data_IF_004417276059
#
_entry.id   IF_004417276059
#
_cell.length_a   1.000
_cell.length_b   1.000
_cell.length_c   1.000
_cell.angle_alpha   90.00
_cell.angle_beta   90.00
_cell.angle_gamma   90.00
#
_symmetry.space_group_name_H-M   'P 1'
#
loop_
_entity.id
_entity.type
_entity.pdbx_description
1 polymer ?
#
# COMPACT_ATOMS: atom_id res chain seq x y z
N UNK A 1 52.17 -43.68 28.38
CA UNK A 1 50.43 -42.58 28.37
C UNK A 1 50.28 -42.00 26.71
N UNK A 2 49.57 -42.89 26.12
CA UNK A 2 49.21 -42.30 24.74
C UNK A 2 47.90 -41.51 25.12
N UNK A 3 48.33 -39.99 24.25
CA UNK A 3 47.30 -38.62 24.53
C UNK A 3 46.41 -39.60 23.30
N UNK A 4 45.01 -39.20 23.28
CA UNK A 4 43.93 -39.68 22.36
C UNK A 4 43.56 -38.28 22.25
N UNK A 5 44.20 -37.67 20.86
CA UNK A 5 42.89 -36.44 20.29
C UNK A 5 41.67 -36.93 19.83
N UNK A 6 40.82 -36.12 20.43
CA UNK A 6 39.69 -36.71 20.19
C UNK A 6 39.42 -35.26 19.35
N UNK A 7 39.01 -35.90 17.60
CA UNK A 7 38.73 -35.34 16.31
C UNK A 7 36.73 -35.31 16.48
N UNK A 8 36.30 -34.12 17.69
CA UNK A 8 34.65 -33.93 16.94
C UNK A 8 35.02 -33.14 15.93
N UNK A 9 34.26 -33.78 14.42
CA UNK A 9 33.39 -33.51 13.46
C UNK A 9 32.45 -32.31 13.41
N UNK A 10 33.14 -31.28 13.65
CA UNK A 10 32.45 -29.84 13.33
C UNK A 10 31.83 -30.34 12.20
N UNK A 11 30.07 -30.42 12.15
CA UNK A 11 29.12 -30.68 11.67
C UNK A 11 28.16 -29.13 11.42
N UNK A 12 28.95 -28.25 10.38
CA UNK A 12 28.17 -27.16 10.31
C UNK A 12 26.78 -27.73 9.76
N UNK A 13 25.92 -27.24 10.11
CA UNK A 13 24.57 -27.38 9.40
C UNK A 13 23.91 -26.57 8.35
N UNK A 14 24.21 -26.41 7.26
CA UNK A 14 23.82 -25.58 6.22
C UNK A 14 22.25 -26.05 6.45
N UNK A 15 21.54 -24.55 7.36
CA UNK A 15 20.21 -24.49 7.66
C UNK A 15 19.78 -23.78 6.49
N UNK A 16 18.85 -24.31 5.46
CA UNK A 16 18.59 -23.28 4.15
C UNK A 16 18.16 -22.25 4.95
N UNK A 17 18.58 -21.04 4.52
CA UNK A 17 17.98 -19.73 4.69
C UNK A 17 16.40 -19.34 4.55
N UNK A 18 15.32 -20.02 5.37
CA UNK A 18 14.37 -19.39 4.81
C UNK A 18 14.33 -18.15 4.30
N UNK A 19 13.75 -17.29 3.96
CA UNK A 19 13.42 -16.10 3.12
C UNK A 19 11.87 -16.00 4.55
N UNK A 20 11.65 -15.55 5.15
CA UNK A 20 10.65 -14.96 6.38
C UNK A 20 9.65 -13.79 5.47
N UNK A 21 8.70 -13.82 5.13
CA UNK A 21 8.10 -12.60 4.62
C UNK A 21 8.23 -11.76 5.66
N UNK A 22 8.40 -10.13 5.14
CA UNK A 22 8.20 -9.22 6.07
C UNK A 22 6.58 -8.45 5.64
N UNK A 23 6.40 -7.70 6.47
CA UNK A 23 5.31 -6.33 6.44
C UNK A 23 5.50 -5.38 6.45
N UNK A 24 5.62 -4.31 6.31
CA UNK A 24 5.44 -2.78 5.67
C UNK A 24 4.34 -2.54 5.99
N UNK A 25 4.46 -1.34 7.09
CA UNK A 25 2.78 -1.15 7.04
C UNK A 25 2.93 0.91 6.97
N UNK A 26 2.76 1.22 5.39
CA UNK A 26 2.39 2.52 5.46
C UNK A 26 1.32 3.48 5.50
N UNK A 27 1.68 4.29 5.91
CA UNK A 27 0.98 5.54 5.97
C UNK A 27 1.02 6.48 4.91
N UNK A 28 0.36 7.37 4.29
CA UNK A 28 0.07 8.30 3.15
C UNK A 28 1.14 9.10 3.64
N UNK A 29 2.13 9.62 2.43
CA UNK A 29 2.95 10.42 2.08
C UNK A 29 2.04 12.11 1.88
N UNK A 30 0.84 11.25 1.18
CA UNK A 30 0.24 12.34 0.72
C UNK A 30 -1.38 11.98 0.27
N UNK A 31 -2.14 13.01 1.03
CA UNK A 31 -3.85 12.49 0.76
C UNK A 31 -4.65 13.61 0.43
N UNK A 32 -5.32 13.79 -0.54
CA UNK A 32 -6.25 15.03 -1.02
C UNK A 32 -7.39 14.66 -1.50
N UNK A 33 -8.61 15.03 -0.77
CA UNK A 33 -9.78 14.68 -0.83
C UNK A 33 -10.31 15.78 -2.27
N UNK A 34 -11.15 15.30 -3.38
CA UNK A 34 -11.48 16.16 -4.23
C UNK A 34 -13.15 15.51 -4.74
N UNK A 35 -13.82 17.29 -4.91
CA UNK A 35 -15.46 17.27 -4.99
C UNK A 35 -15.77 18.06 -6.22
N UNK A 36 -16.51 17.13 -6.92
CA UNK A 36 -17.09 17.47 -8.37
C UNK A 36 -17.75 18.90 -8.23
N UNK A 37 -18.76 18.47 -6.97
CA UNK A 37 -19.54 20.05 -6.36
C UNK A 37 -18.59 21.34 -6.19
N UNK A 38 -17.36 21.13 -6.19
CA UNK A 38 -16.15 22.08 -5.42
C UNK A 38 -15.27 21.75 -6.36
N UNK A 39 -15.29 21.88 -7.18
CA UNK A 39 -14.26 21.97 -8.53
C UNK A 39 -13.07 21.87 -8.41
N UNK A 40 -12.92 23.51 -7.55
CA UNK A 40 -11.61 24.23 -7.63
C UNK A 40 -10.93 24.25 -6.33
N UNK A 41 -11.87 23.61 -5.42
CA UNK A 41 -11.29 23.61 -3.95
C UNK A 41 -10.44 22.89 -3.68
N UNK A 42 -9.24 23.06 -3.07
CA UNK A 42 -8.20 22.28 -2.43
C UNK A 42 -8.53 21.66 -0.91
N UNK A 43 -8.42 19.82 -0.52
CA UNK A 43 -9.00 19.69 0.15
C UNK A 43 -7.83 19.11 1.52
N UNK A 44 -6.41 18.92 0.49
CA UNK A 44 -5.32 18.42 1.15
C UNK A 44 -4.58 18.81 2.67
N UNK A 45 -5.23 19.34 3.48
CA UNK A 45 -5.34 19.39 4.65
C UNK A 45 -6.80 19.08 5.75
N UNK A 46 -7.65 18.28 5.18
CA UNK A 46 -8.81 17.90 5.46
C UNK A 46 -8.57 16.43 6.21
N UNK A 47 -8.85 16.32 7.57
CA UNK A 47 -8.82 15.23 8.08
C UNK A 47 -9.54 14.13 8.03
N UNK A 48 -10.19 14.04 7.12
CA UNK A 48 -11.11 13.03 6.42
C UNK A 48 -11.10 13.20 4.97
N UNK A 49 -11.12 12.05 4.18
CA UNK A 49 -11.88 11.95 2.49
C UNK A 49 -12.68 11.36 2.15
N UNK A 50 -12.99 11.35 0.80
CA UNK A 50 -14.13 11.46 0.17
C UNK A 50 -13.91 9.93 -0.31
N UNK A 51 -14.99 9.11 -0.66
CA UNK A 51 -15.15 7.56 -1.22
C UNK A 51 -16.50 6.82 -1.55
N UNK A 52 -16.91 8.03 -2.83
CA UNK A 52 -17.74 7.62 -3.28
C UNK A 52 -18.74 8.81 -4.14
N UNK A 53 -20.53 9.06 -3.78
CA UNK A 53 -21.03 9.94 -5.02
C UNK A 53 -22.10 10.50 -3.71
N UNK A 54 -22.33 11.56 -4.11
CA UNK A 54 -23.39 12.30 -3.10
C UNK A 54 -23.76 13.67 -3.83
N UNK A 55 -24.69 13.68 -4.89
CA UNK A 55 -25.25 14.55 -5.80
C UNK A 55 -23.51 15.39 -6.61
N UNK A 56 -22.69 14.55 -6.16
CA UNK A 56 -21.44 14.57 -7.43
C UNK A 56 -20.34 13.26 -7.01
N UNK A 57 -19.22 13.31 -8.11
CA UNK A 57 -18.10 12.21 -7.91
C UNK A 57 -17.62 12.99 -6.81
N UNK A 58 -17.24 12.35 -5.69
CA UNK A 58 -16.52 12.21 -4.04
C UNK A 58 -15.22 11.35 -4.41
N UNK A 59 -14.00 11.94 -4.62
CA UNK A 59 -12.68 10.80 -4.28
C UNK A 59 -11.73 11.59 -3.60
N UNK A 60 -10.20 10.57 -3.00
CA UNK A 60 -9.55 10.61 -2.32
C UNK A 60 -8.34 10.54 -2.91
N UNK A 61 -7.48 11.14 -3.73
CA UNK A 61 -5.98 10.66 -4.22
C UNK A 61 -4.97 10.42 -3.24
N UNK A 62 -3.89 9.01 -2.98
CA UNK A 62 -3.68 8.89 -1.71
C UNK A 62 -1.89 8.44 -2.29
N UNK A 63 -0.77 8.70 -1.59
CA UNK A 63 0.41 8.55 -2.57
C UNK A 63 0.82 7.82 -0.91
N UNK A 64 1.93 6.67 -1.17
CA UNK A 64 2.61 6.03 -0.42
C UNK A 64 4.46 5.97 -0.41
N UNK A 65 5.29 6.29 0.13
CA UNK A 65 6.26 5.73 0.18
C UNK A 65 6.90 4.54 0.05
N UNK A 66 7.45 3.66 -0.96
CA UNK A 66 7.70 2.36 -0.98
C UNK A 66 9.65 2.10 -0.66
N UNK A 67 9.85 3.35 -0.99
CA UNK A 67 11.46 3.22 -0.92
C UNK A 67 12.35 2.22 0.30
N UNK A 68 11.26 1.84 1.41
CA UNK A 68 12.00 1.00 2.33
C UNK A 68 11.55 -0.62 2.06
N UNK A 69 10.82 -0.85 0.79
CA UNK A 69 10.34 -2.16 0.62
C UNK A 69 11.66 -2.94 -0.31
N UNK A 70 12.51 -3.66 -0.19
CA UNK A 70 13.66 -4.22 -0.91
C UNK A 70 13.18 -5.73 -1.24
N UNK A 71 12.79 -5.76 -1.99
CA UNK A 71 12.24 -7.64 -2.30
C UNK A 71 11.26 -7.63 -3.18
N UNK A 72 10.97 -9.36 -3.48
CA UNK A 72 9.20 -9.72 -3.96
C UNK A 72 8.19 -9.35 -3.10
N UNK A 73 7.19 -8.69 -3.94
CA UNK A 73 6.11 -8.62 -3.29
C UNK A 73 5.27 -9.88 -3.21
N UNK A 74 4.58 -10.57 -1.96
CA UNK A 74 4.04 -11.42 -1.98
C UNK A 74 2.67 -11.14 -1.77
N UNK A 75 2.15 -9.94 -1.21
CA UNK A 75 0.94 -9.84 -0.12
C UNK A 75 0.71 -8.55 -0.22
N UNK A 76 -0.61 -8.34 -0.36
CA UNK A 76 -1.18 -6.70 0.12
C UNK A 76 -1.78 -6.59 0.66
N UNK A 77 -2.30 -5.38 2.11
CA UNK A 77 -3.94 -5.57 2.39
C UNK A 77 -4.26 -4.23 2.21
N UNK A 78 -5.29 -2.99 2.17
CA UNK A 78 -5.65 -1.72 2.74
C UNK A 78 -6.48 -2.10 3.83
N UNK A 79 -6.48 -0.94 4.82
CA UNK A 79 -6.89 -0.96 6.04
C UNK A 79 -7.28 0.70 5.91
N UNK A 80 -8.24 0.71 6.69
CA UNK A 80 -8.67 2.05 6.92
C UNK A 80 -9.92 2.22 8.25
N UNK A 81 -10.00 3.58 8.69
CA UNK A 81 -11.32 3.85 9.36
C UNK A 81 -11.90 4.72 9.04
N UNK A 82 -13.59 4.56 8.61
CA UNK A 82 -14.45 6.02 8.55
C UNK A 82 -14.71 6.41 9.78
N UNK A 83 -14.74 7.97 9.06
CA UNK A 83 -15.21 9.04 10.37
C UNK A 83 -17.08 8.69 9.91
N UNK A 84 -17.20 8.34 8.88
CA UNK A 84 -18.99 8.29 8.43
C UNK A 84 -18.93 7.52 7.33
N UNK A 85 -19.86 6.49 7.52
CA UNK A 85 -20.38 5.68 6.11
C UNK A 85 -21.64 5.63 5.91
N UNK A 86 -22.31 5.48 5.06
CA UNK A 86 -23.34 5.03 4.25
C UNK A 86 -23.45 4.11 3.79
N UNK A 87 -24.11 2.71 4.21
CA UNK A 87 -23.65 1.35 3.52
C UNK A 87 -24.30 1.28 1.96
N UNK A 88 -24.19 0.19 1.26
CA UNK A 88 -25.18 -0.25 -0.01
C UNK A 88 -24.48 -0.77 -0.94
N UNK A 89 -25.35 -1.31 -1.89
CA UNK A 89 -24.00 -2.07 -2.79
C UNK A 89 -23.79 -1.27 -4.10
N UNK A 90 -22.83 -2.02 -4.15
CA UNK A 90 -21.43 -1.10 -5.43
C UNK A 90 -20.47 -1.36 -5.26
N UNK A 91 -19.74 -0.74 -6.12
CA UNK A 91 -18.02 -1.24 -6.05
C UNK A 91 -17.25 0.17 -5.76
N UNK A 92 -16.63 -0.13 -4.73
CA UNK A 92 -15.86 0.73 -4.01
C UNK A 92 -14.47 0.70 -4.48
N UNK A 93 -12.98 1.11 -5.26
CA UNK A 93 -12.23 1.18 -5.95
C UNK A 93 -10.81 1.98 -5.49
N UNK A 94 -9.67 1.55 -5.49
CA UNK A 94 -8.77 1.81 -5.60
C UNK A 94 -7.93 1.84 -6.98
N UNK A 95 -7.87 2.93 -7.31
CA UNK A 95 -7.15 2.87 -9.11
C UNK A 95 -5.96 3.07 -9.09
N UNK A 96 -5.37 3.02 -9.72
CA UNK A 96 -3.65 3.50 -10.26
C UNK A 96 -3.95 5.05 -10.69
N UNK A 97 -3.26 6.33 -9.86
CA UNK A 97 -3.20 7.37 -10.75
C UNK A 97 -2.24 7.34 -11.71
N UNK A 98 -2.76 7.72 -13.42
CA UNK A 98 -1.63 8.38 -14.11
C UNK A 98 -0.77 9.27 -14.27
N UNK A 99 -0.49 10.04 -13.53
CA UNK A 99 -0.24 11.43 -13.90
C UNK A 99 0.49 11.74 -12.29
N UNK A 100 1.40 12.79 -11.96
CA UNK A 100 1.55 13.39 -10.53
C UNK A 100 0.83 14.15 -10.32
N UNK A 101 0.56 14.69 -8.72
CA UNK A 101 0.07 15.71 -8.74
C UNK A 101 0.91 16.51 -7.16
N UNK A 102 0.03 17.61 -6.79
CA UNK A 102 1.05 17.97 -4.73
C UNK A 102 -0.52 18.30 -4.65
N UNK A 103 -0.38 17.56 -3.36
CA UNK A 103 -1.32 17.42 -2.08
C UNK A 103 -1.77 18.85 -1.78
N UNK A 104 -1.01 20.44 -1.52
CA UNK A 104 -1.93 21.48 -1.88
C UNK A 104 -2.46 22.03 -3.18
N UNK A 105 -2.02 21.64 -4.07
CA UNK A 105 -2.56 22.47 -5.01
C UNK A 105 -3.45 21.34 -6.24
N UNK A 106 -3.81 20.11 -5.87
CA UNK A 106 -4.99 19.66 -6.34
C UNK A 106 -6.46 19.89 -6.01
N UNK A 107 -7.20 19.56 -7.32
CA UNK A 107 -8.58 19.90 -6.81
C UNK A 107 -9.70 18.85 -7.87
N UNK A 108 -10.77 18.77 -7.72
CA UNK A 108 -11.69 18.07 -8.78
C UNK A 108 -11.46 18.41 -10.36
N UNK A 109 -11.07 19.92 -10.58
CA UNK A 109 -11.19 20.12 -12.32
C UNK A 109 -9.07 19.71 -12.47
N UNK A 110 -8.71 19.54 -11.49
CA UNK A 110 -7.24 19.29 -11.94
C UNK A 110 -6.51 18.01 -11.73
N UNK A 111 -7.21 17.00 -10.83
CA UNK A 111 -6.49 15.77 -10.94
C UNK A 111 -6.21 14.56 -12.21
N UNK A 112 -5.02 14.00 -11.86
CA UNK A 112 -4.63 13.21 -13.02
C UNK A 112 -5.69 12.51 -13.07
N UNK A 113 -5.45 11.51 -14.38
CA UNK A 113 -6.47 10.87 -14.61
C UNK A 113 -6.00 9.40 -13.93
N UNK A 114 -6.98 8.57 -14.17
CA UNK A 114 -7.00 6.81 -13.15
C UNK A 114 -6.88 5.92 -14.41
N UNK A 115 -6.18 4.77 -13.77
CA UNK A 115 -6.77 3.19 -14.68
C UNK A 115 -7.54 2.87 -14.14
N UNK A 116 -8.85 2.97 -14.79
CA UNK A 116 -10.00 2.40 -14.37
C UNK A 116 -10.38 0.66 -15.27
N UNK A 117 -8.64 -0.06 -15.23
CA UNK A 117 -9.08 -1.57 -16.44
C UNK A 117 -8.77 -1.94 -15.09
N UNK A 118 -8.87 -3.62 -15.11
CA UNK A 118 -8.49 -4.47 -13.92
C UNK A 118 -7.40 -4.60 -13.07
N UNK A 119 -5.85 -4.34 -14.71
CA UNK A 119 -4.77 -3.98 -14.22
C UNK A 119 -4.39 -2.70 -13.65
N UNK A 120 -5.45 -1.78 -14.02
CA UNK A 120 -5.82 -0.57 -12.95
C UNK A 120 -5.99 -0.42 -11.76
N UNK A 121 -6.92 -1.54 -10.87
CA UNK A 121 -7.24 -1.51 -9.85
C UNK A 121 -6.60 -2.43 -8.51
N UNK A 122 -5.83 -1.44 -7.83
CA UNK A 122 -5.64 -2.51 -6.62
C UNK A 122 -6.49 -2.82 -5.58
N UNK A 123 -7.76 -2.05 -5.21
CA UNK A 123 -8.74 -2.47 -4.58
C UNK A 123 -9.95 -2.44 -5.39
N UNK A 124 -10.81 -3.76 -5.42
CA UNK A 124 -12.12 -3.54 -6.17
C UNK A 124 -13.17 -4.02 -4.87
N UNK A 125 -14.00 -3.91 -4.27
CA UNK A 125 -15.26 -4.56 -3.48
C UNK A 125 -16.15 -3.91 -3.32
N UNK A 126 -17.39 -4.98 -2.96
CA UNK A 126 -18.49 -4.75 -2.45
C UNK A 126 -18.33 -4.72 -0.71
N UNK A 127 -19.00 -2.80 -0.81
CA UNK A 127 -18.74 -1.74 0.16
C UNK A 127 -20.02 -2.59 1.50
N UNK A 128 -18.88 -3.17 2.45
CA UNK A 128 -20.09 -3.73 3.97
C UNK A 128 -19.09 -3.32 5.11
N UNK A 129 -19.78 -1.53 5.52
CA UNK A 129 -18.74 -1.36 6.89
C UNK A 129 -19.05 -1.12 8.11
N UNK A 130 -18.64 -1.80 8.82
CA UNK A 130 -18.60 -1.38 10.04
C UNK A 130 -18.38 0.13 10.43
N UNK A 131 -18.16 0.27 11.11
CA UNK A 131 -18.04 1.69 11.96
C UNK A 131 -16.18 1.61 12.79
N UNK A 132 -15.76 0.63 12.42
CA UNK A 132 -14.19 0.24 12.92
C UNK A 132 -13.40 0.00 12.05
N UNK A 133 -12.15 0.33 12.11
CA UNK A 133 -10.81 -0.21 11.37
C UNK A 133 -11.58 -1.29 10.26
N UNK A 134 -11.55 -1.51 9.15
CA UNK A 134 -11.87 -2.58 7.92
C UNK A 134 -10.37 -3.00 7.66
N UNK A 135 -9.96 -3.87 7.05
CA UNK A 135 -9.21 -4.42 6.74
C UNK A 135 -9.34 -5.33 5.35
N UNK A 136 -8.90 -5.31 4.23
CA UNK A 136 -9.40 -6.10 2.87
C UNK A 136 -8.09 -6.53 1.96
N UNK A 137 -7.94 -7.93 1.82
CA UNK A 137 -6.68 -8.47 0.92
C UNK A 137 -7.09 -7.93 -0.51
N UNK A 138 -6.05 -7.24 -1.04
CA UNK A 138 -5.89 -7.24 -2.29
C UNK A 138 -4.70 -7.86 -3.18
N UNK A 139 -4.28 -8.65 -2.40
CA UNK A 139 -3.20 -9.57 -2.78
C UNK A 139 -2.79 -9.66 -4.41
N UNK A 140 -3.93 -10.33 -5.06
CA UNK A 140 -4.19 -10.88 -6.31
C UNK A 140 -3.73 -9.91 -7.31
N UNK A 141 -4.58 -8.32 -6.99
CA UNK A 141 -4.50 -7.64 -7.94
C UNK A 141 -3.31 -6.43 -7.58
N UNK A 142 -2.94 -5.82 -6.37
CA UNK A 142 -1.80 -5.51 -5.60
C UNK A 142 -0.35 -6.04 -5.85
N UNK A 143 0.07 -7.21 -6.05
CA UNK A 143 1.43 -7.53 -6.48
C UNK A 143 2.11 -7.00 -7.67
N UNK A 144 1.57 -7.07 -8.93
CA UNK A 144 2.32 -6.56 -9.93
C UNK A 144 2.08 -5.07 -9.72
N UNK A 145 1.02 -4.32 -9.19
CA UNK A 145 1.14 -2.65 -9.05
C UNK A 145 2.21 -2.45 -8.14
N UNK A 146 2.00 -2.62 -7.25
CA UNK A 146 3.25 -2.30 -5.68
C UNK A 146 4.49 -3.03 -6.73
N UNK A 147 4.72 -4.05 -7.02
CA UNK A 147 6.11 -4.45 -7.69
C UNK A 147 7.11 -3.61 -8.72
N UNK A 148 5.81 -3.21 -9.61
CA UNK A 148 6.04 -2.35 -10.54
C UNK A 148 6.90 -0.55 -9.82
N UNK A 149 6.01 -0.03 -9.16
CA UNK A 149 6.00 0.83 -8.42
C UNK A 149 7.81 0.54 -7.17
N UNK A 150 7.70 -0.35 -7.15
CA UNK A 150 8.95 -0.69 -6.41
C UNK A 150 9.97 -0.69 -7.57
N UNK A 151 10.00 -1.03 -8.71
CA UNK A 151 10.98 -1.78 -9.64
C UNK A 151 11.06 -0.01 -9.96
N UNK A 152 9.91 0.98 -10.57
CA UNK A 152 9.84 2.12 -11.24
C UNK A 152 9.51 3.07 -9.99
N UNK A 153 10.25 3.75 -8.87
CA UNK A 153 9.48 4.82 -8.59
C UNK A 153 9.23 5.96 -8.86
N UNK A 154 9.29 5.90 -10.14
CA UNK A 154 9.15 7.25 -10.49
C UNK A 154 7.49 7.53 -11.34
N UNK A 155 7.34 5.97 -11.60
CA UNK A 155 5.57 5.95 -11.99
C UNK A 155 4.92 5.70 -10.96
N UNK A 156 5.28 5.45 -9.82
CA UNK A 156 4.34 6.00 -8.37
C UNK A 156 3.87 7.36 -8.40
N UNK A 157 2.35 7.41 -8.59
CA UNK A 157 1.92 8.22 -8.57
C UNK A 157 0.59 8.70 -7.65
N UNK A 158 0.57 7.02 -6.90
CA UNK A 158 -0.55 6.87 -5.99
C UNK A 158 -1.99 6.21 -6.40
N UNK A 159 -2.92 6.57 -5.85
CA UNK A 159 -3.78 5.68 -6.01
C UNK A 159 -4.97 6.87 -5.97
N UNK A 160 -6.08 6.42 -6.42
CA UNK A 160 -7.85 7.08 -6.34
C UNK A 160 -8.65 6.10 -5.65
N UNK A 161 -8.85 6.63 -4.39
CA UNK A 161 -10.50 6.03 -4.02
C UNK A 161 -12.10 6.77 -4.65
N UNK A 162 -12.47 5.34 -5.19
CA UNK A 162 -13.59 6.13 -6.10
C UNK A 162 -14.56 5.22 -5.24
N UNK A 163 -15.60 5.41 -6.58
CA UNK A 163 -16.81 4.78 -6.60
C UNK A 163 -16.99 4.20 -7.99
N UNK A 164 -17.54 3.14 -8.16
CA UNK A 164 -18.24 2.91 -9.60
C UNK A 164 -19.58 2.05 -9.71
N UNK A 165 -20.25 2.54 -10.13
CA UNK A 165 -20.47 4.06 -11.08
C UNK A 165 -20.57 5.43 -10.49
N UNK A 166 -20.05 6.46 -10.38
CA UNK A 166 -20.25 7.24 -9.77
C UNK A 166 -21.57 7.96 -10.02
N UNK A 167 -22.57 7.36 -9.63
CA UNK A 167 -24.54 7.74 -9.29
C UNK A 167 -24.71 7.13 -8.15
N UNK A 168 -25.59 7.62 -6.97
CA UNK A 168 -26.51 6.78 -6.31
C UNK A 168 -25.76 7.64 -4.87
N UNK A 169 -26.03 7.45 -3.74
CA UNK A 169 -25.36 7.86 -2.39
C UNK A 169 -24.76 6.97 -2.06
N UNK A 170 -24.95 5.44 -2.44
CA UNK A 170 -24.72 4.80 -1.66
C UNK A 170 -24.09 3.61 -2.24
N UNK A 171 -22.75 2.99 -2.24
CA UNK A 171 -22.49 2.75 -0.80
C UNK A 171 -21.27 4.32 -1.12
N UNK A 172 -20.59 4.54 0.06
CA UNK A 172 -20.35 5.98 0.42
C UNK A 172 -19.18 5.82 1.95
N UNK A 173 -17.50 6.23 1.63
CA UNK A 173 -16.94 6.22 3.16
C UNK A 173 -16.24 7.83 3.20
N UNK A 174 -16.48 8.56 4.22
CA UNK A 174 -15.39 9.23 4.61
C UNK A 174 -14.27 8.52 5.12
N UNK A 175 -13.31 8.22 5.01
CA UNK A 175 -11.97 7.79 5.46
C UNK A 175 -11.05 8.63 6.40
N UNK A 176 -10.75 8.65 7.66
CA UNK A 176 -9.65 9.14 8.53
C UNK A 176 -8.67 9.30 7.53
N UNK A 177 -7.91 10.78 7.47
CA UNK A 177 -6.62 11.01 6.45
C UNK A 177 -5.77 11.21 7.35
N UNK A 178 -4.39 11.68 6.75
CA UNK A 178 -3.32 11.46 7.33
C UNK A 178 -2.82 12.88 8.94
N UNK A 179 -4.01 13.91 8.30
CA UNK A 179 -4.39 14.89 9.49
C UNK A 179 -4.97 14.54 10.39
N UNK A 180 -5.60 13.40 10.55
CA UNK A 180 -6.45 12.69 11.79
C UNK A 180 -5.88 12.14 13.13
N UNK A 181 -6.16 12.07 14.09
CA UNK A 181 -5.77 11.68 15.38
C UNK A 181 -6.28 9.46 15.27
N UNK A 182 -7.11 9.84 14.17
CA UNK A 182 -7.53 8.48 13.90
C UNK A 182 -6.52 7.31 12.88
N UNK A 183 -7.08 5.92 12.80
CA UNK A 183 -6.21 5.78 11.40
C UNK A 183 -6.68 6.12 10.17
N UNK A 184 -5.59 6.72 9.24
CA UNK A 184 -5.94 7.04 7.82
C UNK A 184 -6.00 5.74 6.72
N UNK A 185 -6.01 5.72 6.35
CA UNK A 185 -5.84 4.93 4.44
C UNK A 185 -4.34 4.07 4.77
N UNK A 186 -4.32 3.10 5.35
CA UNK A 186 -3.00 2.38 5.10
C UNK A 186 -3.15 1.05 4.11
N UNK A 187 -1.56 1.47 3.74
CA UNK A 187 -1.49 0.15 2.76
C UNK A 187 -0.19 -0.65 3.45
N UNK A 188 -0.53 -1.38 4.01
CA UNK A 188 0.20 -2.90 4.39
C UNK A 188 0.74 -3.90 2.98
N UNK A 189 2.05 -4.11 2.87
CA UNK A 189 2.90 -4.69 2.16
C UNK A 189 3.80 -5.84 2.35
N UNK A 190 2.88 -7.04 2.10
CA UNK A 190 4.02 -8.19 2.37
C UNK A 190 5.16 -8.28 1.64
N UNK A 191 6.46 -8.61 1.96
CA UNK A 191 7.23 -8.99 1.18
C UNK A 191 8.27 -10.09 1.13
N UNK A 192 9.40 -10.90 0.53
CA UNK A 192 10.36 -11.30 0.67
C UNK A 192 11.48 -10.40 0.66
N UNK A 193 12.46 -10.27 1.48
CA UNK A 193 13.21 -9.30 1.59
C UNK A 193 14.58 -9.97 1.15
N UNK A 194 14.99 -8.93 -0.16
CA UNK A 194 16.28 -9.35 -0.96
C UNK A 194 17.36 -9.36 0.27
N UNK A 195 17.72 -11.24 0.76
CA UNK A 195 18.99 -11.05 1.73
C UNK A 195 20.20 -10.61 1.02
N UNK A 196 20.54 -9.39 1.66
CA UNK A 196 22.17 -9.26 1.39
C UNK A 196 22.57 -10.03 2.28
N UNK A 197 23.02 -11.02 1.60
CA UNK A 197 24.48 -11.85 1.81
C UNK A 197 25.51 -10.96 2.35
N UNK A 198 25.50 -10.55 3.64
CA UNK A 198 26.36 -10.04 4.15
C UNK A 198 28.16 -11.46 4.07
N UNK A 199 28.60 -10.24 3.10
CA UNK A 199 29.92 -11.39 2.76
C UNK A 199 30.76 -11.84 4.26
N UNK A 200 30.16 -11.84 4.94
CA UNK A 200 31.12 -11.73 6.40
C UNK A 200 31.34 -13.62 6.75
N UNK A 201 30.54 -14.27 6.12
CA UNK A 201 31.03 -16.00 6.04
C UNK A 201 32.46 -16.60 5.07
N UNK A 202 32.56 -15.65 3.93
CA UNK A 202 33.39 -16.03 2.71
C UNK A 202 34.65 -15.96 3.66
N UNK A 203 34.91 -14.45 3.98
CA UNK A 203 36.63 -14.16 3.94
C UNK A 203 36.72 -14.74 5.97
N UNK A 204 35.92 -14.83 6.77
CA UNK A 204 36.23 -16.28 7.98
C UNK A 204 36.21 -17.42 7.64
N UNK A 205 35.59 -17.93 6.49
CA UNK A 205 36.22 -19.74 6.22
C UNK A 205 37.65 -19.27 5.16
N UNK A 206 38.13 -18.35 4.53
CA UNK A 206 39.50 -18.45 4.16
C UNK A 206 40.63 -18.32 5.40
N UNK A 207 39.95 -17.77 6.36
CA UNK A 207 41.04 -17.74 7.52
C UNK A 207 41.60 -18.97 8.49
N UNK A 208 40.26 -19.70 7.85
CA UNK A 208 40.56 -21.26 8.71
C UNK A 208 41.20 -22.33 7.76
N UNK A 209 41.85 -22.10 6.99
CA UNK A 209 42.47 -23.17 5.72
C UNK A 209 44.19 -22.57 5.86
N UNK A 210 44.58 -21.86 6.82
CA UNK A 210 46.13 -21.15 6.22
C UNK A 210 46.48 -22.13 7.35
#
# INVERSE_FOLDING_TARGET
MKNLIMVIPLVIALLPLYAVAEEAELEPIADAPVFELHGDENYGSQYYGYWGYYNGGQRTLIKYDLTGIEGEVTGARMSWQCMQNNPGSGDMWACKLLGDWEEDEVTWNNQPNHDDTEDGRLLDIDWDPDNGPVEHDCTDAAIDIIQNWIDNPDENYGLILRKYPESGNTPRCYPYMKESAYQSVLLIVEYNPTNVVESSSVGAVKALFK
#
